data_IF_437648401290
#
_entry.id   IF_437648401290
#
_cell.length_a   1.000
_cell.length_b   1.000
_cell.length_c   1.000
_cell.angle_alpha   90.00
_cell.angle_beta   90.00
_cell.angle_gamma   90.00
#
_symmetry.space_group_name_H-M   'P 1'
#
loop_
_entity.id
_entity.type
_entity.pdbx_description
1 polymer ?
#
# COMPACT_ATOMS: atom_id res chain seq x y z
N UNK A 1 -26.99 -8.24 26.33
CA UNK A 1 -25.85 -8.57 24.89
C UNK A 1 -25.42 -7.70 24.20
N UNK A 2 -24.10 -7.87 24.69
CA UNK A 2 -23.28 -6.72 23.96
C UNK A 2 -23.22 -7.59 22.49
N UNK A 3 -23.48 -7.45 21.31
CA UNK A 3 -23.02 -8.06 19.78
C UNK A 3 -21.41 -7.08 19.73
N UNK A 4 -20.19 -7.49 20.62
CA UNK A 4 -19.06 -7.34 20.23
C UNK A 4 -18.78 -7.75 18.65
N UNK A 5 -19.23 -7.38 17.47
CA UNK A 5 -18.61 -7.39 16.12
C UNK A 5 -17.52 -7.72 16.56
N UNK A 6 -16.66 -8.64 16.01
CA UNK A 6 -15.46 -8.70 15.88
C UNK A 6 -14.36 -7.67 15.24
N UNK A 7 -13.55 -6.96 15.61
CA UNK A 7 -12.69 -5.80 15.32
C UNK A 7 -12.35 -6.73 13.84
N UNK A 8 -12.21 -6.08 12.27
CA UNK A 8 -12.15 -6.21 11.28
C UNK A 8 -10.57 -7.28 11.50
N UNK A 9 -10.49 -8.05 10.67
CA UNK A 9 -8.91 -8.57 10.47
C UNK A 9 -8.02 -6.87 10.02
N UNK A 10 -6.81 -6.78 10.74
CA UNK A 10 -5.69 -6.81 10.19
C UNK A 10 -5.12 -6.82 8.26
N UNK A 11 -5.54 -6.18 7.70
CA UNK A 11 -5.21 -6.74 6.47
C UNK A 11 -3.14 -5.99 6.33
N UNK A 12 -2.13 -6.39 5.53
CA UNK A 12 -1.35 -6.20 4.86
C UNK A 12 -1.28 -4.92 4.72
N UNK A 13 -2.07 -4.58 3.99
CA UNK A 13 -2.47 -3.29 3.40
C UNK A 13 -2.43 -2.31 4.47
N UNK A 14 -3.40 -2.41 5.80
CA UNK A 14 -3.36 -1.65 6.77
C UNK A 14 -2.15 -1.35 7.65
N UNK A 15 -1.19 -2.39 7.76
CA UNK A 15 0.29 -2.43 8.21
C UNK A 15 0.74 -0.99 7.46
N UNK A 16 1.05 -1.51 5.96
CA UNK A 16 1.71 -0.46 5.46
C UNK A 16 1.31 0.63 5.41
N UNK A 17 0.16 1.17 5.45
CA UNK A 17 -0.21 2.69 5.36
C UNK A 17 0.18 3.12 6.94
N UNK A 18 -0.18 2.28 7.74
CA UNK A 18 0.75 2.52 9.67
C UNK A 18 1.82 3.11 9.38
N UNK A 19 2.96 2.07 8.90
CA UNK A 19 4.32 1.79 8.72
C UNK A 19 4.91 3.19 7.80
N UNK A 20 3.94 3.44 6.53
CA UNK A 20 4.45 3.87 5.40
C UNK A 20 5.15 3.04 4.28
N UNK A 21 6.09 3.92 3.22
CA UNK A 21 7.51 2.96 2.53
C UNK A 21 8.19 2.59 3.84
N UNK A 22 8.81 3.58 4.38
CA UNK A 22 10.37 3.14 5.23
C UNK A 22 9.81 3.75 6.69
N UNK A 23 9.88 2.85 7.30
CA UNK A 23 9.45 3.20 8.95
C UNK A 23 10.72 2.68 9.44
N UNK A 24 11.01 3.89 10.76
CA UNK A 24 11.84 3.28 12.38
C UNK A 24 10.80 3.35 12.63
N UNK A 25 10.85 2.41 14.25
CA UNK A 25 10.12 2.51 15.31
C UNK A 25 11.45 2.52 16.44
N UNK A 26 11.17 3.29 17.51
CA UNK A 26 12.43 3.33 18.76
C UNK A 26 10.36 2.90 19.74
N UNK A 27 11.11 2.08 20.48
CA UNK A 27 10.39 1.61 21.85
C UNK A 27 11.25 2.41 23.27
N UNK A 28 10.47 2.51 24.21
CA UNK A 28 10.77 3.29 25.67
C UNK A 28 12.23 3.02 26.22
N UNK A 29 12.48 1.43 25.90
CA UNK A 29 13.30 0.24 26.63
C UNK A 29 14.83 0.73 25.65
N UNK A 30 14.79 0.97 24.76
CA UNK A 30 15.77 1.28 23.49
C UNK A 30 16.18 0.61 22.35
N UNK A 31 14.81 -0.15 22.38
CA UNK A 31 14.60 -1.04 20.99
C UNK A 31 14.41 -0.60 20.13
N UNK A 32 14.63 -0.87 19.20
CA UNK A 32 14.44 -0.36 17.72
C UNK A 32 14.17 -1.54 16.67
N UNK A 33 13.53 -0.68 15.71
CA UNK A 33 13.31 -1.35 13.90
C UNK A 33 12.83 -0.59 13.31
N UNK A 34 13.26 -1.49 11.74
CA UNK A 34 13.34 -0.79 10.48
C UNK A 34 12.45 -1.60 9.80
N UNK A 35 11.99 -1.00 8.38
CA UNK A 35 10.75 -1.85 7.96
C UNK A 35 10.67 -0.91 6.63
N UNK A 36 10.66 -1.84 5.74
CA UNK A 36 10.65 -1.36 4.06
C UNK A 36 9.13 -1.72 3.65
N UNK A 37 8.02 -1.16 3.07
CA UNK A 37 7.00 -1.65 2.64
C UNK A 37 5.75 -2.20 3.59
N UNK A 38 6.56 -1.82 4.78
CA UNK A 38 5.71 -2.85 6.36
C UNK A 38 6.49 -4.28 6.55
N UNK A 39 7.65 -4.59 5.59
CA UNK A 39 7.88 -5.82 5.88
C UNK A 39 9.39 -5.28 6.92
N UNK A 40 9.45 -6.34 8.00
CA UNK A 40 10.80 -6.04 8.77
C UNK A 40 12.17 -6.44 8.35
N UNK A 41 12.68 -5.88 8.75
CA UNK A 41 14.18 -5.59 7.69
C UNK A 41 15.18 -6.05 8.92
N UNK A 42 15.47 -5.51 9.70
CA UNK A 42 16.38 -5.42 11.14
C UNK A 42 15.76 -4.82 12.48
N UNK A 43 16.63 -5.03 13.32
CA UNK A 43 16.25 -4.43 14.69
C UNK A 43 17.43 -3.85 15.36
N UNK A 44 17.47 -3.02 16.24
CA UNK A 44 18.33 -3.64 17.57
C UNK A 44 17.92 -3.56 18.65
N UNK A 45 18.54 -4.45 20.04
CA UNK A 45 18.31 -4.20 21.18
C UNK A 45 19.34 -3.43 22.14
N UNK A 46 18.31 -2.88 22.63
CA UNK A 46 18.58 -1.31 23.78
C UNK A 46 19.40 -1.88 24.98
N UNK A 47 18.69 -3.32 25.53
CA UNK A 47 19.42 -4.15 26.26
C UNK A 47 21.03 -4.38 26.05
N UNK A 48 20.84 -4.85 25.14
CA UNK A 48 22.37 -5.36 24.74
C UNK A 48 23.20 -4.28 23.73
N UNK A 49 23.24 -3.09 23.64
CA UNK A 49 23.49 -1.94 23.38
C UNK A 49 23.84 -1.95 21.60
N UNK A 50 23.20 -2.86 21.40
CA UNK A 50 22.99 -3.02 19.58
C UNK A 50 23.30 -1.23 18.78
N UNK A 51 24.33 -1.24 17.94
CA UNK A 51 23.92 -0.41 17.15
C UNK A 51 22.31 0.32 16.61
N UNK A 52 22.27 1.52 16.67
CA UNK A 52 21.03 1.64 16.14
C UNK A 52 20.81 1.98 14.89
N UNK A 53 19.66 0.95 14.22
CA UNK A 53 19.58 1.14 13.10
C UNK A 53 18.69 2.26 12.34
N UNK A 54 18.92 3.40 12.95
CA UNK A 54 17.93 4.85 12.46
C UNK A 54 18.94 4.77 11.62
N UNK A 55 20.15 5.44 11.35
CA UNK A 55 21.08 5.77 10.70
C UNK A 55 20.83 5.04 9.19
N UNK A 56 20.62 3.80 9.56
CA UNK A 56 20.30 2.75 8.03
C UNK A 56 19.14 3.00 7.43
N UNK A 57 18.05 3.40 8.88
CA UNK A 57 16.37 3.54 7.75
C UNK A 57 17.15 5.00 7.43
N UNK A 58 17.59 5.80 7.64
CA UNK A 58 17.46 7.34 6.98
C UNK A 58 18.28 7.58 5.47
N UNK A 59 19.38 6.55 5.78
CA UNK A 59 20.11 5.88 4.58
C UNK A 59 19.41 5.79 3.01
N UNK A 60 18.53 4.47 3.90
CA UNK A 60 17.67 3.64 2.84
C UNK A 60 16.76 4.74 2.02
N UNK A 61 15.85 5.18 3.26
CA UNK A 61 15.05 5.80 3.29
C UNK A 61 15.94 7.21 1.99
N UNK A 62 16.40 7.71 2.32
CA UNK A 62 16.99 8.59 1.36
C UNK A 62 17.44 8.39 -0.39
N UNK A 63 17.82 7.30 -0.13
CA UNK A 63 18.70 6.56 -1.11
C UNK A 63 17.51 6.52 -2.18
N UNK A 64 16.29 6.48 -1.84
CA UNK A 64 15.42 5.70 -2.77
C UNK A 64 14.12 6.52 -3.06
N UNK A 65 14.53 7.86 -2.43
CA UNK A 65 14.04 9.32 -2.75
C UNK A 65 12.10 9.05 -1.77
N UNK A 66 12.02 8.55 -0.82
CA UNK A 66 11.26 8.35 0.38
C UNK A 66 11.32 9.00 1.61
N UNK A 67 10.25 9.48 2.43
CA UNK A 67 10.29 10.35 3.71
C UNK A 67 10.03 8.66 4.66
N UNK A 68 10.94 9.00 5.23
CA UNK A 68 11.06 7.77 6.57
C UNK A 68 9.80 8.60 7.54
N UNK A 69 9.30 7.51 7.90
CA UNK A 69 8.49 7.59 8.86
C UNK A 69 8.60 7.04 10.38
N UNK A 70 8.63 7.94 11.48
CA UNK A 70 9.47 7.22 12.97
C UNK A 70 8.13 7.46 14.07
N UNK A 71 8.55 6.52 14.49
CA UNK A 71 7.60 6.36 15.46
C UNK A 71 8.49 6.41 17.41
N UNK A 72 7.97 6.82 18.10
CA UNK A 72 8.13 6.90 19.14
C UNK A 72 7.20 6.18 20.24
N UNK A 73 7.42 4.79 20.85
CA UNK A 73 6.13 4.26 21.29
C UNK A 73 6.52 3.41 22.61
N UNK A 74 5.69 3.18 23.63
CA UNK A 74 5.93 2.10 25.08
C UNK A 74 6.34 0.70 24.53
N UNK A 75 7.35 0.18 25.27
CA UNK A 75 6.94 -1.16 25.19
C UNK A 75 5.97 -2.01 25.75
N UNK A 76 5.30 -2.81 24.68
CA UNK A 76 3.73 -3.79 25.11
C UNK A 76 4.23 -4.25 26.57
N UNK A 77 2.98 -4.17 27.36
CA UNK A 77 2.95 -4.98 28.57
C UNK A 77 2.62 -6.11 28.53
N UNK A 78 3.00 -6.74 27.64
CA UNK A 78 3.51 -8.71 27.58
C UNK A 78 4.85 -8.60 27.13
N UNK A 79 5.23 -9.60 28.27
CA UNK A 79 6.42 -10.16 28.36
C UNK A 79 7.17 -10.67 27.37
N UNK A 80 6.10 -11.14 26.15
CA UNK A 80 6.20 -12.24 25.44
C UNK A 80 6.26 -11.28 23.92
N UNK A 81 6.11 -10.36 24.38
CA UNK A 81 5.92 -9.55 23.30
C UNK A 81 6.86 -9.65 21.67
N UNK A 82 6.37 -9.26 20.39
CA UNK A 82 7.06 -9.61 19.05
C UNK A 82 6.56 -8.28 18.55
N UNK A 83 7.98 -7.33 17.38
CA UNK A 83 7.29 -6.79 16.83
C UNK A 83 6.38 -6.73 15.63
N UNK A 84 5.68 -7.94 15.35
CA UNK A 84 4.12 -8.18 15.18
C UNK A 84 3.36 -7.05 15.68
N UNK A 85 3.15 -7.60 17.36
CA UNK A 85 2.27 -6.66 18.06
C UNK A 85 2.28 -5.21 18.06
N UNK A 86 3.58 -4.48 17.96
CA UNK A 86 3.83 -3.51 17.80
C UNK A 86 3.62 -3.26 16.37
N UNK A 87 3.72 -3.58 15.39
CA UNK A 87 3.02 -2.93 14.22
C UNK A 87 1.81 -2.95 13.91
N UNK A 88 1.01 -4.31 15.01
CA UNK A 88 -0.58 -4.36 14.40
C UNK A 88 -1.11 -3.47 15.63
N UNK A 89 -0.80 -3.01 16.57
CA UNK A 89 -1.21 -2.02 17.31
C UNK A 89 -0.95 -0.77 16.79
N UNK A 90 0.06 -0.09 15.88
CA UNK A 90 0.09 1.05 15.36
C UNK A 90 -1.16 0.56 14.16
N UNK A 91 -1.14 0.43 13.80
CA UNK A 91 -2.23 0.02 12.81
C UNK A 91 -3.65 -0.06 12.90
N UNK A 92 -3.58 -0.51 14.12
CA UNK A 92 -5.19 -0.31 14.79
C UNK A 92 -5.25 1.02 15.21
N UNK A 93 -4.19 1.81 15.94
CA UNK A 93 -4.42 3.18 16.35
C UNK A 93 -4.54 4.55 15.28
N UNK A 94 -3.83 3.80 13.86
CA UNK A 94 -4.28 4.93 13.04
C UNK A 94 -5.61 5.44 12.94
N UNK A 95 -6.29 6.68 12.59
CA UNK A 95 -7.45 6.69 12.61
C UNK A 95 -7.20 6.78 10.56
N UNK A 96 -8.66 5.95 10.32
CA UNK A 96 -8.69 6.01 8.88
C UNK A 96 -9.85 5.94 8.20
N UNK A 97 -9.92 6.83 7.02
CA UNK A 97 -11.34 7.22 6.39
C UNK A 97 -11.20 6.45 5.06
N UNK A 98 -12.58 5.95 4.66
CA UNK A 98 -12.65 5.37 3.15
C UNK A 98 -12.75 6.94 2.44
N UNK A 99 -11.87 6.94 1.58
CA UNK A 99 -12.42 7.83 0.44
C UNK A 99 -12.62 7.48 -0.78
N UNK A 100 -13.10 8.53 -1.88
CA UNK A 100 -13.22 7.95 -3.25
C UNK A 100 -12.41 8.60 -4.26
N UNK A 101 -11.93 8.06 -5.07
CA UNK A 101 -10.44 8.61 -5.84
C UNK A 101 -10.83 8.22 -7.12
N UNK A 102 -10.07 8.63 -8.50
CA UNK A 102 -10.28 8.40 -9.81
C UNK A 102 -9.21 8.25 -10.67
N UNK A 103 -8.95 7.60 -11.38
CA UNK A 103 -8.00 7.35 -12.33
C UNK A 103 -8.34 7.30 -14.01
N UNK A 104 -7.60 7.78 -15.20
CA UNK A 104 -7.85 7.48 -16.24
C UNK A 104 -7.18 6.28 -16.78
N UNK A 105 -8.10 5.07 -17.35
CA UNK A 105 -7.35 3.82 -17.69
C UNK A 105 -8.05 3.39 -19.17
N UNK A 106 -6.63 3.74 -19.78
CA UNK A 106 -6.80 3.23 -21.55
C UNK A 106 -6.92 1.84 -21.67
N UNK A 107 -7.94 1.13 -22.42
CA UNK A 107 -8.07 -0.32 -22.51
C UNK A 107 -7.42 -0.45 -24.38
N UNK A 108 -6.92 -1.34 -24.85
CA UNK A 108 -6.32 -1.78 -25.73
C UNK A 108 -6.68 -3.10 -26.12
N UNK A 109 -6.90 -3.70 -27.42
CA UNK A 109 -7.08 -4.74 -27.92
C UNK A 109 -5.74 -4.76 -29.03
N UNK A 110 -4.75 -5.88 -28.90
CA UNK A 110 -3.70 -6.02 -29.69
C UNK A 110 -4.54 -6.12 -30.91
N UNK A 111 -3.23 -6.54 -32.44
CA UNK A 111 -3.28 -7.18 -33.92
C UNK A 111 -3.54 -8.77 -33.55
N UNK A 112 -2.92 -9.27 -32.29
CA UNK A 112 -2.77 -10.55 -32.20
C UNK A 112 -3.79 -11.06 -31.50
N UNK A 113 -5.02 -10.24 -30.89
CA UNK A 113 -5.65 -10.55 -29.87
C UNK A 113 -5.77 -10.56 -28.87
N UNK A 114 -4.37 -10.36 -28.21
CA UNK A 114 -3.95 -9.47 -27.15
C UNK A 114 -4.81 -8.39 -26.03
N UNK A 115 -4.97 -8.66 -24.99
CA UNK A 115 -5.87 -7.12 -24.34
C UNK A 115 -4.62 -7.04 -23.10
N UNK A 116 -5.32 -5.41 -23.12
CA UNK A 116 -3.80 -4.48 -21.93
C UNK A 116 -4.43 -3.64 -21.78
N UNK A 117 -4.30 -3.05 -20.49
CA UNK A 117 -4.65 -1.56 -19.64
C UNK A 117 -3.69 -0.78 -19.49
N UNK A 118 -3.65 0.73 -19.92
CA UNK A 118 -2.64 1.43 -19.16
C UNK A 118 -3.70 2.39 -18.31
N UNK A 119 -2.54 2.43 -16.91
CA UNK A 119 -2.95 3.83 -16.42
C UNK A 119 -2.44 5.11 -16.39
N UNK A 120 -3.31 6.33 -16.75
CA UNK A 120 -2.28 7.13 -17.32
C UNK A 120 -2.09 8.16 -16.28
N UNK A 121 -0.67 8.64 -16.46
CA UNK A 121 -0.38 9.26 -15.13
C UNK A 121 -0.54 8.60 -13.86
N UNK A 122 -0.19 7.36 -13.70
CA UNK A 122 -0.97 7.59 -12.36
C UNK A 122 0.45 7.08 -11.90
N UNK A 123 1.10 7.43 -10.25
CA UNK A 123 2.56 7.30 -10.32
C UNK A 123 3.28 6.03 -10.02
N UNK A 124 2.44 5.07 -9.66
CA UNK A 124 2.81 3.77 -9.39
C UNK A 124 2.60 2.69 -10.76
N UNK A 125 1.42 3.00 -11.44
CA UNK A 125 1.28 2.03 -12.54
C UNK A 125 1.63 2.16 -13.91
N UNK A 126 1.78 3.86 -14.11
CA UNK A 126 2.06 4.05 -15.99
C UNK A 126 3.54 3.89 -15.62
N UNK A 127 4.57 3.20 -14.87
CA UNK A 127 5.99 3.47 -15.01
C UNK A 127 6.34 4.13 -15.65
N UNK A 128 7.81 4.14 -15.12
CA UNK A 128 8.97 5.39 -14.82
C UNK A 128 8.93 5.78 -16.41
N UNK A 129 8.61 5.46 -17.63
CA UNK A 129 8.70 6.20 -18.73
C UNK A 129 7.08 6.56 -19.11
N UNK A 130 6.06 6.36 -18.65
CA UNK A 130 4.65 6.86 -18.65
C UNK A 130 3.80 5.57 -19.43
N UNK A 131 4.55 4.68 -19.80
CA UNK A 131 3.64 3.49 -20.83
C UNK A 131 3.69 2.19 -20.54
N UNK A 132 3.85 2.05 -19.24
CA UNK A 132 3.31 0.42 -19.01
C UNK A 132 2.03 0.09 -19.33
N UNK A 133 2.12 -0.79 -19.91
CA UNK A 133 0.74 -1.89 -20.22
C UNK A 133 0.83 -2.86 -19.36
N UNK A 134 -0.55 -3.67 -18.52
CA UNK A 134 -0.23 -4.43 -17.89
C UNK A 134 -2.07 -5.36 -18.73
N UNK A 135 -1.07 -6.62 -18.66
CA UNK A 135 -2.09 -7.68 -19.16
C UNK A 135 -3.76 -8.14 -19.04
N UNK A 136 -4.10 -7.97 -19.95
CA UNK A 136 -5.41 -8.83 -19.29
C UNK A 136 -6.05 -9.86 -19.86
N UNK A 137 -6.81 -10.76 -19.22
CA UNK A 137 -7.06 -12.15 -19.71
C UNK A 137 -8.17 -12.34 -20.25
N UNK A 138 -8.06 -13.00 -21.24
CA UNK A 138 -8.46 -12.76 -22.74
C UNK A 138 -10.27 -13.45 -22.64
N UNK A 139 -10.80 -14.03 -21.33
CA UNK A 139 -11.70 -14.10 -20.70
C UNK A 139 -12.53 -12.82 -19.83
N UNK A 140 -11.29 -11.84 -19.67
CA UNK A 140 -11.44 -10.94 -18.46
C UNK A 140 -12.09 -9.60 -18.52
N UNK A 141 -12.82 -9.52 -17.93
CA UNK A 141 -13.49 -8.42 -18.03
C UNK A 141 -13.26 -6.98 -17.81
N UNK A 142 -12.84 -5.80 -18.63
CA UNK A 142 -12.40 -4.62 -18.03
C UNK A 142 -12.52 -4.16 -17.15
N UNK A 143 -13.58 -4.08 -16.44
CA UNK A 143 -14.06 -3.83 -14.90
C UNK A 143 -12.58 -4.43 -13.59
N UNK A 144 -13.41 -6.17 -13.81
CA UNK A 144 -12.61 -6.78 -13.04
C UNK A 144 -10.80 -7.39 -13.00
N UNK A 145 -10.42 -6.83 -14.14
CA UNK A 145 -8.85 -6.51 -14.69
C UNK A 145 -8.27 -4.85 -14.05
N UNK A 146 -9.18 -3.76 -14.06
CA UNK A 146 -8.89 -2.77 -13.41
C UNK A 146 -8.80 -2.63 -11.95
N UNK A 147 -9.72 -3.79 -11.50
CA UNK A 147 -10.08 -3.55 -9.94
C UNK A 147 -8.94 -4.23 -9.44
N UNK A 148 -8.67 -5.58 -10.46
CA UNK A 148 -7.47 -6.51 -9.35
C UNK A 148 -6.33 -5.60 -9.51
N UNK A 149 -6.02 -4.84 -10.66
CA UNK A 149 -4.93 -4.34 -10.72
C UNK A 149 -4.76 -3.25 -9.51
N UNK A 150 -5.93 -2.35 -9.06
CA UNK A 150 -5.81 -1.26 -7.80
C UNK A 150 -5.77 -1.90 -7.02
N UNK A 151 -6.50 -3.24 -6.68
CA UNK A 151 -6.65 -4.02 -5.69
C UNK A 151 -5.04 -4.38 -4.83
N UNK A 152 -4.71 -5.72 -6.20
CA UNK A 152 -2.81 -6.21 -5.94
C UNK A 152 -2.23 -5.17 -5.75
N UNK A 153 -2.06 -3.74 -5.55
CA UNK A 153 -0.97 -2.83 -5.74
C UNK A 153 -1.41 -1.75 -4.53
N UNK A 154 -2.55 -2.19 -3.85
CA UNK A 154 -2.74 -1.60 -2.68
C UNK A 154 -3.32 -0.39 -2.50
N UNK A 155 -3.94 0.11 -4.22
CA UNK A 155 -4.29 1.28 -4.39
C UNK A 155 -6.27 1.18 -4.04
N UNK A 156 -6.88 0.64 -4.04
CA UNK A 156 -7.99 0.54 -3.62
C UNK A 156 -8.71 -0.54 -3.15
N UNK A 157 -9.67 -0.62 -2.18
CA UNK A 157 -10.17 -1.18 -1.20
C UNK A 157 -11.65 -2.00 -2.78
N UNK A 158 -11.71 -1.44 -3.76
CA UNK A 158 -12.79 -1.90 -4.64
C UNK A 158 -12.82 -1.07 -5.75
N UNK A 159 -12.91 -1.45 -6.98
CA UNK A 159 -13.75 -0.41 -8.08
C UNK A 159 -14.69 0.18 -8.25
N UNK A 160 -15.39 1.03 -8.15
CA UNK A 160 -17.06 1.43 -8.10
C UNK A 160 -17.29 1.68 -9.56
N UNK A 161 -16.92 2.19 -10.62
CA UNK A 161 -17.09 2.42 -12.04
C UNK A 161 -16.07 2.30 -12.74
N UNK A 162 -16.51 1.88 -14.18
CA UNK A 162 -15.77 2.56 -15.20
C UNK A 162 -16.60 3.23 -16.38
N UNK A 163 -16.33 4.45 -15.88
CA UNK A 163 -16.90 5.41 -17.31
C UNK A 163 -16.28 5.47 -18.35
N UNK A 164 -16.87 5.30 -19.37
CA UNK A 164 -16.30 5.34 -20.77
C UNK A 164 -16.22 6.87 -20.34
N UNK A 165 -15.08 7.54 -21.13
CA UNK A 165 -14.22 8.62 -21.20
C UNK A 165 -14.62 8.91 -22.80
N UNK A 166 -13.48 8.36 -23.95
CA UNK A 166 -13.82 8.06 -25.24
C UNK A 166 -13.75 6.71 -25.32
N UNK A 167 -14.13 6.69 -26.55
CA UNK A 167 -13.91 5.30 -27.50
C UNK A 167 -13.45 5.33 -28.80
N UNK A 168 -12.30 5.03 -29.47
CA UNK A 168 -11.93 4.91 -30.60
C UNK A 168 -11.87 3.17 -31.72
N UNK A 169 -11.92 3.45 -32.59
CA UNK A 169 -11.20 1.91 -33.40
C UNK A 169 -10.19 1.14 -32.39
N UNK A 170 -9.06 1.64 -32.29
CA UNK A 170 -7.82 1.40 -31.61
C UNK A 170 -8.06 1.45 -30.10
N UNK A 171 -8.77 2.03 -29.37
CA UNK A 171 -8.33 1.65 -27.73
C UNK A 171 -9.94 2.44 -26.87
N UNK A 172 -9.95 2.66 -26.29
CA UNK A 172 -11.10 2.94 -24.88
C UNK A 172 -10.29 3.72 -23.84
N UNK A 173 -10.47 4.54 -23.37
CA UNK A 173 -10.30 5.09 -22.40
C UNK A 173 -11.33 5.32 -21.30
N UNK A 174 -11.00 5.10 -19.89
CA UNK A 174 -12.41 5.60 -19.08
C UNK A 174 -11.90 6.16 -18.10
N UNK A 175 -12.33 6.63 -17.58
CA UNK A 175 -12.41 6.89 -15.87
C UNK A 175 -12.92 6.12 -15.13
N UNK A 176 -11.79 5.03 -14.07
CA UNK A 176 -12.29 3.92 -13.20
C UNK A 176 -12.16 5.19 -11.86
N UNK A 177 -13.41 4.90 -11.52
CA UNK A 177 -13.36 5.53 -10.11
C UNK A 177 -13.52 4.50 -8.74
N UNK A 178 -12.56 4.34 -7.75
CA UNK A 178 -12.62 3.82 -7.05
C UNK A 178 -12.45 3.99 -5.14
N UNK A 179 -12.75 2.93 -4.31
CA UNK A 179 -12.87 3.60 -3.33
C UNK A 179 -11.49 3.02 -2.47
N UNK A 180 -10.37 4.17 -1.93
CA UNK A 180 -9.66 4.02 -0.55
C UNK A 180 -9.60 3.90 0.58
N UNK A 181 -9.03 3.92 1.09
CA UNK A 181 -8.01 3.96 2.57
C UNK A 181 -7.38 4.92 2.87
N UNK A 182 -7.74 5.91 4.09
CA UNK A 182 -6.24 6.55 3.85
C UNK A 182 -6.45 7.14 5.59
N UNK A 183 -5.33 7.69 6.08
CA UNK A 183 -4.70 7.91 7.21
C UNK A 183 -5.19 9.55 7.03
N UNK A 184 -6.37 10.40 8.40
CA UNK A 184 -6.92 11.32 8.68
C UNK A 184 -5.57 12.02 9.48
#
# INVERSE_FOLDING_TARGET
MNNDKPAAALTRADIIRALGAYCHITLDNGDEAFYINGDFITCADGASRDPSVIDLARNVARAAGYPLRCFELPVPDDDEWCWNDVEEKLARSVMTETVRASVIVTGCVTKQGGRGIHFCSHPLLSGVNSNLWLPVGKEEEWFAAVERVLIMNGLAENLTALTPLRECAEYTDWKATYNRKVII
#
